data_IF_773737766117
#
_entry.id   IF_773737766117
#
_cell.length_a   1.000
_cell.length_b   1.000
_cell.length_c   1.000
_cell.angle_alpha   90.00
_cell.angle_beta   90.00
_cell.angle_gamma   90.00
#
_symmetry.space_group_name_H-M   'P 1'
#
loop_
_entity.id
_entity.type
_entity.pdbx_description
1 polymer ?
#
# COMPACT_ATOMS: atom_id res chain seq x y z
N UNK A 1 -30.67 -5.68 -3.20
CA UNK A 1 -30.87 -6.53 -2.26
C UNK A 1 -31.14 -7.41 -1.59
N UNK A 2 -30.41 -7.92 -0.59
CA UNK A 2 -30.59 -8.86 0.01
C UNK A 2 -31.54 -9.07 0.72
N UNK A 3 -33.01 -9.85 -0.15
CA UNK A 3 -34.10 -10.23 0.77
C UNK A 3 -33.46 -11.74 1.49
N UNK A 4 -33.38 -11.68 3.26
CA UNK A 4 -32.96 -13.14 3.59
C UNK A 4 -34.40 -14.01 3.71
N UNK A 5 -35.58 -13.39 3.52
CA UNK A 5 -36.83 -13.99 3.62
C UNK A 5 -37.21 -14.88 2.09
N UNK A 6 -36.30 -13.85 0.90
CA UNK A 6 -36.29 -14.98 -0.34
C UNK A 6 -35.62 -16.21 -0.27
N UNK A 7 -36.57 -17.22 -0.89
CA UNK A 7 -35.40 -18.52 -1.72
C UNK A 7 -34.45 -18.07 -2.52
N UNK A 8 -34.65 -17.38 -3.55
CA UNK A 8 -34.18 -17.00 -4.45
C UNK A 8 -32.75 -16.18 -4.03
N UNK A 9 -32.31 -15.53 -3.11
CA UNK A 9 -31.02 -15.40 -2.85
C UNK A 9 -29.78 -16.25 -2.27
N UNK A 10 -28.76 -15.95 -2.98
CA UNK A 10 -27.49 -16.35 -2.44
C UNK A 10 -27.15 -16.80 -1.05
N UNK A 11 -27.88 -15.78 -0.13
CA UNK A 11 -27.08 -16.12 1.11
C UNK A 11 -28.89 -15.67 2.01
N UNK A 12 -29.31 -17.06 2.66
CA UNK A 12 -30.36 -17.00 3.23
C UNK A 12 -29.85 -17.61 4.73
N UNK A 13 -30.38 -17.21 5.80
CA UNK A 13 -30.25 -17.75 6.91
C UNK A 13 -29.63 -19.12 7.36
N UNK A 14 -30.86 -20.06 6.68
CA UNK A 14 -30.30 -21.69 6.75
C UNK A 14 -29.10 -21.41 5.97
N UNK A 15 -28.13 -21.24 5.23
CA UNK A 15 -26.98 -21.42 4.00
C UNK A 15 -25.84 -20.37 5.18
N UNK A 16 -26.50 -19.75 6.02
CA UNK A 16 -25.13 -18.69 6.95
C UNK A 16 -25.43 -19.64 8.23
N UNK A 17 -26.42 -20.45 8.84
CA UNK A 17 -26.24 -21.58 9.71
C UNK A 17 -25.21 -22.70 9.60
N UNK A 18 -25.81 -23.34 7.90
CA UNK A 18 -25.05 -24.34 7.39
C UNK A 18 -23.28 -24.21 7.37
N UNK A 19 -22.86 -22.69 7.02
CA UNK A 19 -21.80 -22.18 7.00
C UNK A 19 -20.91 -21.71 8.46
N UNK A 20 -21.94 -22.05 9.38
CA UNK A 20 -21.76 -21.48 11.23
C UNK A 20 -21.39 -23.38 11.37
N UNK A 21 -22.04 -23.89 11.13
CA UNK A 21 -21.90 -25.15 11.56
C UNK A 21 -20.87 -26.08 11.20
N UNK A 22 -20.58 -25.43 9.43
CA UNK A 22 -19.54 -26.28 8.67
C UNK A 22 -18.78 -25.51 8.44
N UNK A 23 -17.39 -25.07 9.32
CA UNK A 23 -16.93 -24.25 9.15
C UNK A 23 -15.48 -24.40 8.14
N UNK A 24 -15.28 -24.06 7.68
CA UNK A 24 -13.89 -24.40 6.67
C UNK A 24 -12.97 -23.57 7.38
N UNK A 25 -12.30 -25.10 7.76
CA UNK A 25 -10.99 -24.83 8.80
C UNK A 25 -9.74 -25.00 7.45
N UNK A 26 -8.09 -24.78 8.11
CA UNK A 26 -7.40 -25.39 7.16
C UNK A 26 -7.20 -26.77 7.38
N UNK A 27 -6.80 -27.70 5.92
CA UNK A 27 -6.48 -28.74 6.71
C UNK A 27 -5.16 -28.75 7.53
N UNK A 28 -5.28 -30.33 8.25
CA UNK A 28 -4.41 -30.53 9.63
C UNK A 28 -2.93 -30.69 8.82
N UNK A 29 -1.89 -30.23 9.32
CA UNK A 29 -0.34 -30.06 8.42
C UNK A 29 -0.30 -29.15 7.52
N UNK A 30 -1.07 -28.71 7.40
CA UNK A 30 -1.29 -27.39 6.17
C UNK A 30 0.15 -26.47 6.10
N UNK A 31 0.94 -26.29 5.31
CA UNK A 31 2.16 -25.78 5.23
C UNK A 31 1.85 -24.11 4.99
N UNK A 32 2.68 -23.30 5.46
CA UNK A 32 2.60 -21.43 5.35
C UNK A 32 3.84 -21.05 4.94
N UNK A 33 4.06 -20.26 3.86
CA UNK A 33 5.34 -19.77 3.11
C UNK A 33 6.07 -19.11 4.35
N UNK A 34 4.89 -18.34 5.40
CA UNK A 34 5.42 -17.25 6.24
C UNK A 34 4.64 -17.59 7.39
N UNK A 35 5.18 -17.91 8.89
CA UNK A 35 4.18 -17.51 9.90
C UNK A 35 4.57 -16.37 10.76
N UNK A 36 3.56 -15.81 11.71
CA UNK A 36 3.74 -14.42 12.27
C UNK A 36 2.69 -14.86 13.29
N UNK A 37 3.22 -14.35 14.08
CA UNK A 37 2.47 -14.56 15.69
C UNK A 37 2.50 -12.76 16.63
N UNK A 38 1.18 -12.93 17.09
CA UNK A 38 1.11 -11.63 17.54
C UNK A 38 0.04 -12.05 19.27
N UNK A 39 0.76 -11.88 20.73
CA UNK A 39 -0.11 -12.08 21.89
C UNK A 39 -1.09 -11.09 21.94
N UNK A 40 -2.31 -11.52 21.70
CA UNK A 40 -3.41 -10.19 22.09
C UNK A 40 -3.40 -9.88 23.29
N UNK A 41 -3.18 -10.70 24.67
CA UNK A 41 -3.34 -10.43 25.62
C UNK A 41 -2.27 -9.23 26.08
N UNK A 42 -0.94 -8.91 25.08
CA UNK A 42 -0.21 -7.53 25.14
C UNK A 42 -0.58 -6.45 24.63
N UNK A 43 -1.83 -6.57 23.55
CA UNK A 43 -1.65 -5.87 22.80
C UNK A 43 -2.62 -4.54 23.76
N UNK A 44 -1.92 -3.33 23.25
CA UNK A 44 -2.30 -1.99 23.65
C UNK A 44 -3.35 -1.57 22.63
N UNK A 45 -3.64 -0.05 22.63
CA UNK A 45 -4.33 0.41 21.36
C UNK A 45 -2.97 1.07 21.29
N UNK A 46 -2.73 1.47 19.70
CA UNK A 46 -2.13 1.61 18.55
C UNK A 46 -2.98 3.16 18.06
N UNK A 47 -2.13 3.75 17.17
CA UNK A 47 -2.70 4.75 16.05
C UNK A 47 -1.50 4.67 15.23
N UNK A 48 -1.87 4.34 13.85
CA UNK A 48 -1.07 4.90 12.73
C UNK A 48 -0.81 6.27 12.04
N UNK A 49 0.45 6.59 11.97
CA UNK A 49 0.58 8.11 11.02
C UNK A 49 1.79 8.92 11.69
N UNK A 50 2.03 10.29 11.85
CA UNK A 50 0.94 11.03 10.45
C UNK A 50 1.16 10.21 9.19
N UNK A 51 0.55 10.63 8.20
CA UNK A 51 0.78 10.24 6.69
C UNK A 51 1.23 8.81 6.36
N UNK A 52 0.92 7.60 6.76
CA UNK A 52 1.75 6.61 6.61
C UNK A 52 0.87 5.33 7.36
N UNK A 53 0.62 4.23 6.81
CA UNK A 53 -0.06 3.46 7.35
C UNK A 53 0.78 2.20 7.97
N UNK A 54 2.05 2.43 8.06
CA UNK A 54 2.79 1.34 8.10
C UNK A 54 4.14 1.93 9.18
N UNK A 55 3.77 3.23 9.67
CA UNK A 55 3.82 3.83 11.14
C UNK A 55 2.99 3.45 12.27
N UNK A 56 2.85 2.49 13.13
CA UNK A 56 2.48 2.28 14.25
C UNK A 56 2.51 2.55 15.68
N UNK A 57 2.12 3.81 16.13
CA UNK A 57 2.65 3.86 17.76
C UNK A 57 1.84 3.44 18.66
N UNK A 58 2.17 2.91 20.16
CA UNK A 58 0.93 2.51 20.77
C UNK A 58 0.70 4.48 21.57
N UNK A 59 -1.07 4.67 21.35
CA UNK A 59 -1.46 5.76 22.19
C UNK A 59 -0.79 6.53 23.04
N UNK A 60 -0.23 5.87 24.19
CA UNK A 60 0.10 6.26 25.45
C UNK A 60 1.45 6.73 25.02
N UNK A 61 2.36 6.82 24.32
CA UNK A 61 3.57 7.40 23.74
C UNK A 61 2.88 8.30 22.58
N UNK A 62 2.09 8.93 21.96
CA UNK A 62 1.44 9.86 21.44
C UNK A 62 0.77 10.84 22.28
N UNK A 63 0.19 10.55 23.12
CA UNK A 63 -0.74 10.98 24.02
C UNK A 63 0.41 12.12 25.04
N UNK A 64 1.98 11.39 25.35
CA UNK A 64 2.84 12.13 25.85
C UNK A 64 3.24 13.24 24.52
N UNK A 65 2.64 13.60 23.39
CA UNK A 65 3.28 14.63 22.69
C UNK A 65 2.60 15.55 22.53
N UNK A 66 1.31 15.93 23.40
CA UNK A 66 0.17 16.67 23.16
C UNK A 66 -0.25 17.29 21.98
N UNK A 67 -0.64 15.97 20.67
CA UNK A 67 -0.88 16.44 19.26
C UNK A 67 -2.51 16.81 19.10
N UNK A 68 -2.62 18.10 19.29
CA UNK A 68 -3.77 18.70 19.07
C UNK A 68 -4.55 18.40 17.03
N UNK A 69 -5.64 17.97 17.80
CA UNK A 69 -6.53 18.10 16.50
C UNK A 69 -7.53 19.35 16.11
N UNK A 70 -7.56 18.94 14.71
CA UNK A 70 -9.11 20.03 14.15
C UNK A 70 -10.41 19.15 13.98
N UNK A 71 -9.99 18.21 13.14
CA UNK A 71 -10.86 17.25 12.25
C UNK A 71 -10.64 15.86 13.38
N UNK A 72 -12.00 15.12 13.73
CA UNK A 72 -11.96 13.81 13.78
C UNK A 72 -12.77 13.29 12.81
N UNK A 73 -13.11 12.11 12.30
CA UNK A 73 -14.04 11.10 11.75
C UNK A 73 -14.33 9.96 11.54
N UNK A 74 -15.58 9.48 12.18
CA UNK A 74 -15.91 8.60 12.38
C UNK A 74 -17.02 7.54 10.95
N UNK A 75 -15.97 7.58 9.92
CA UNK A 75 -16.49 7.27 8.67
C UNK A 75 -16.00 6.24 8.20
N UNK A 76 -16.47 5.81 6.78
CA UNK A 76 -15.35 4.67 5.61
C UNK A 76 -16.39 3.36 6.41
N UNK A 77 -16.17 2.61 5.12
CA UNK A 77 -16.24 1.08 5.63
C UNK A 77 -15.78 0.31 6.39
N UNK A 78 -14.54 0.61 6.74
CA UNK A 78 -13.85 0.07 7.70
C UNK A 78 -13.97 0.01 9.23
N UNK A 79 -14.66 1.21 9.78
CA UNK A 79 -15.23 1.24 11.31
C UNK A 79 -16.24 2.24 10.95
N UNK A 80 -17.26 2.06 10.49
CA UNK A 80 -18.26 3.05 11.19
C UNK A 80 -19.88 1.76 10.60
N UNK A 81 -19.55 0.63 11.24
CA UNK A 81 -20.58 -0.06 10.96
C UNK A 81 -21.23 0.61 12.69
N UNK A 82 -22.65 -0.09 12.77
CA UNK A 82 -23.55 -0.40 14.21
C UNK A 82 -22.76 -0.12 15.28
N UNK A 83 -22.15 -1.52 15.00
CA UNK A 83 -21.14 -1.88 16.84
C UNK A 83 -19.95 -0.78 16.66
N UNK A 84 -19.37 -0.62 15.44
CA UNK A 84 -18.43 0.78 15.69
C UNK A 84 -19.00 2.14 16.13
N UNK A 85 -19.83 2.61 15.58
CA UNK A 85 -20.56 4.09 16.16
C UNK A 85 -20.83 3.63 17.48
N UNK A 86 -21.67 2.59 18.16
CA UNK A 86 -21.96 1.98 19.70
C UNK A 86 -20.65 2.12 20.11
N UNK A 87 -19.41 1.87 19.90
CA UNK A 87 -18.20 1.63 20.47
C UNK A 87 -17.85 3.42 20.68
N UNK A 88 -18.13 4.04 19.66
CA UNK A 88 -17.84 5.70 19.89
C UNK A 88 -18.51 6.44 20.84
N UNK A 89 -20.16 6.18 20.79
CA UNK A 89 -21.21 6.53 21.66
C UNK A 89 -20.70 6.65 23.04
N UNK A 90 -20.25 4.98 23.33
CA UNK A 90 -19.98 4.98 25.07
C UNK A 90 -19.01 5.51 25.12
N UNK A 91 -18.15 6.24 24.77
CA UNK A 91 -17.32 7.19 25.29
C UNK A 91 -17.53 8.37 25.25
N UNK A 92 -18.45 8.38 24.46
CA UNK A 92 -19.46 10.34 24.91
C UNK A 92 -20.39 9.63 26.41
N UNK A 93 -21.07 8.80 26.51
CA UNK A 93 -21.80 8.37 27.71
C UNK A 93 -21.12 8.12 28.66
N UNK A 94 -19.90 7.43 28.39
CA UNK A 94 -19.07 7.71 29.77
C UNK A 94 -18.07 8.81 30.25
N UNK A 95 -18.23 9.87 29.51
CA UNK A 95 -17.62 10.94 29.34
C UNK A 95 -18.23 11.75 29.90
N UNK A 96 -19.89 11.59 30.09
CA UNK A 96 -20.77 12.16 30.56
C UNK A 96 -20.63 13.42 31.71
N UNK A 97 -21.21 14.34 31.71
CA UNK A 97 -21.55 15.25 32.74
C UNK A 97 -22.55 15.79 32.27
N UNK A 98 -23.54 15.96 34.21
CA UNK A 98 -24.83 16.18 34.27
C UNK A 98 -26.30 15.39 33.41
N UNK A 99 -25.85 14.12 33.12
CA UNK A 99 -26.48 13.45 32.52
C UNK A 99 -26.37 13.44 31.07
N UNK A 100 -25.66 14.00 30.47
CA UNK A 100 -25.54 14.61 28.92
C UNK A 100 -24.74 13.74 28.74
N UNK A 101 -24.46 13.57 27.65
CA UNK A 101 -23.30 13.13 26.79
C UNK A 101 -21.79 14.23 26.82
N UNK A 102 -20.96 13.83 26.70
CA UNK A 102 -19.84 14.79 26.57
C UNK A 102 -19.73 15.72 25.03
N UNK A 103 -19.31 16.56 24.79
CA UNK A 103 -19.26 17.38 23.99
C UNK A 103 -18.52 17.46 23.06
N UNK A 104 -18.25 17.21 21.74
CA UNK A 104 -16.82 17.60 21.15
C UNK A 104 -16.37 19.11 21.29
N UNK A 105 -14.64 18.41 21.21
CA UNK A 105 -13.66 20.51 21.91
C UNK A 105 -14.38 21.20 20.74
N UNK A 106 -14.80 22.45 21.46
CA UNK A 106 -14.88 23.58 20.75
C UNK A 106 -14.20 23.87 19.11
N UNK A 107 -12.52 23.29 19.24
CA UNK A 107 -11.89 23.51 18.43
C UNK A 107 -12.03 22.26 17.64
N UNK A 108 -12.67 21.10 17.56
CA UNK A 108 -12.22 20.30 16.69
C UNK A 108 -13.64 20.02 16.13
N UNK A 109 -13.91 19.76 14.73
CA UNK A 109 -15.02 19.06 13.84
C UNK A 109 -15.29 17.59 13.65
N UNK A 110 -16.03 16.54 14.08
CA UNK A 110 -16.14 15.40 14.13
C UNK A 110 -17.45 15.06 13.33
N UNK A 111 -16.71 14.35 12.40
CA UNK A 111 -17.97 14.00 11.08
C UNK A 111 -18.46 11.94 11.41
N UNK A 112 -19.31 12.29 11.12
CA UNK A 112 -19.70 10.23 11.03
C UNK A 112 -20.73 10.39 9.67
N UNK A 113 -20.54 9.01 9.53
CA UNK A 113 -21.22 8.37 7.97
C UNK A 113 -20.96 7.16 8.17
N UNK A 114 -21.96 6.59 8.50
CA UNK A 114 -22.20 4.89 8.54
C UNK A 114 -22.10 4.78 6.83
N UNK A 115 -21.35 3.18 7.37
CA UNK A 115 -20.67 2.17 6.83
C UNK A 115 -22.10 2.17 5.41
N UNK A 116 -23.48 1.92 6.04
CA UNK A 116 -24.11 1.45 4.84
C UNK A 116 -25.75 2.48 5.63
N UNK A 117 -26.68 2.60 4.56
CA UNK A 117 -28.54 3.01 5.34
C UNK A 117 -28.83 2.30 6.03
N UNK A 118 -28.19 0.65 5.91
CA UNK A 118 -28.84 -0.40 7.57
C UNK A 118 -28.03 -0.10 7.96
N UNK A 119 -26.58 -0.01 8.66
CA UNK A 119 -25.91 0.24 9.75
C UNK A 119 -26.40 1.69 10.34
N UNK A 120 -26.37 2.99 9.62
CA UNK A 120 -27.04 4.10 9.97
C UNK A 120 -28.76 3.67 10.83
N UNK A 121 -29.51 3.17 10.32
CA UNK A 121 -30.93 2.57 10.88
C UNK A 121 -30.79 1.61 11.83
N UNK A 122 -29.86 0.84 12.45
CA UNK A 122 -29.57 -0.10 13.74
C UNK A 122 -29.05 1.18 14.71
N UNK A 123 -28.08 2.10 14.42
CA UNK A 123 -26.77 3.10 14.85
C UNK A 123 -28.28 4.23 15.59
N UNK A 124 -29.59 4.47 14.73
CA UNK A 124 -30.71 5.22 15.15
C UNK A 124 -31.41 4.58 16.00
N UNK A 125 -31.66 3.00 15.71
CA UNK A 125 -32.81 2.24 16.71
C UNK A 125 -32.39 1.84 17.63
N UNK A 126 -30.99 1.95 18.28
CA UNK A 126 -30.41 1.63 19.71
C UNK A 126 -29.81 2.98 20.00
N UNK A 127 -30.11 3.93 19.50
CA UNK A 127 -29.62 5.88 20.22
C UNK A 127 -28.22 5.95 20.35
N UNK A 128 -27.47 5.06 19.83
CA UNK A 128 -26.19 5.53 19.26
C UNK A 128 -25.90 6.70 18.62
N UNK A 129 -26.76 6.75 17.43
CA UNK A 129 -26.91 7.79 16.49
C UNK A 129 -27.39 9.04 17.08
N UNK A 130 -27.94 9.28 18.28
CA UNK A 130 -28.26 10.50 18.78
C UNK A 130 -27.61 10.43 20.03
N UNK A 131 -26.67 9.76 20.39
CA UNK A 131 -25.34 10.60 21.33
C UNK A 131 -24.60 10.91 20.84
N UNK A 132 -24.53 10.59 19.49
CA UNK A 132 -23.22 11.32 18.80
C UNK A 132 -24.01 12.67 18.08
N UNK A 133 -25.50 12.71 17.41
CA UNK A 133 -25.72 13.89 17.19
C UNK A 133 -25.52 14.90 18.79
N UNK A 134 -26.20 14.90 19.52
CA UNK A 134 -26.12 15.25 21.31
C UNK A 134 -24.63 15.84 21.08
N UNK A 135 -23.71 14.97 21.60
CA UNK A 135 -22.11 15.49 21.18
C UNK A 135 -21.75 16.62 20.59
N UNK A 136 -22.66 16.74 19.36
CA UNK A 136 -21.97 17.77 18.34
C UNK A 136 -21.31 17.18 16.86
N UNK A 137 -21.61 16.08 16.42
CA UNK A 137 -21.01 15.35 15.23
C UNK A 137 -22.29 16.19 14.52
N UNK A 138 -20.97 16.06 12.92
CA UNK A 138 -21.94 16.53 11.87
C UNK A 138 -21.93 15.82 10.97
N UNK A 139 -23.21 14.76 10.74
CA UNK A 139 -23.15 13.99 9.78
C UNK A 139 -23.35 14.42 8.40
N UNK A 140 -22.60 13.18 7.34
CA UNK A 140 -22.85 12.73 5.82
C UNK A 140 -23.67 11.75 5.35
N UNK A 141 -23.85 11.99 4.27
CA UNK A 141 -24.49 10.71 3.87
C UNK A 141 -23.72 9.57 3.61
N UNK A 142 -24.07 7.81 4.04
CA UNK A 142 -23.50 6.83 4.08
C UNK A 142 -22.58 6.94 2.75
N UNK A 143 -21.59 6.68 2.71
CA UNK A 143 -20.60 6.77 1.80
C UNK A 143 -19.04 7.24 2.20
N UNK A 144 -18.11 7.41 0.89
CA UNK A 144 -16.82 7.62 1.67
C UNK A 144 -16.46 8.96 2.16
N UNK A 145 -16.84 9.60 1.56
CA UNK A 145 -16.78 10.88 1.56
C UNK A 145 -15.30 11.36 1.89
N UNK A 146 -14.91 12.01 3.12
CA UNK A 146 -13.36 12.94 3.09
C UNK A 146 -12.85 11.61 3.13
N UNK A 147 -12.64 9.96 3.46
CA UNK A 147 -12.01 9.05 3.35
C UNK A 147 -10.93 8.62 2.25
N UNK A 148 -12.04 9.52 1.43
CA UNK A 148 -11.22 9.17 -0.31
C UNK A 148 -11.34 10.49 -0.79
N UNK A 149 -10.90 11.63 0.30
CA UNK A 149 -10.83 12.87 -0.45
C UNK A 149 -11.63 13.98 -0.97
N UNK A 150 -13.36 13.17 -0.69
CA UNK A 150 -14.23 13.80 -1.45
C UNK A 150 -15.43 14.90 -0.34
N UNK A 151 -15.86 15.48 -0.70
CA UNK A 151 -17.62 16.13 -0.23
C UNK A 151 -16.95 16.94 1.12
N UNK A 152 -17.37 17.12 1.90
CA UNK A 152 -17.89 17.83 3.28
C UNK A 152 -16.49 17.33 4.33
N UNK A 153 -15.67 18.67 4.40
CA UNK A 153 -14.80 17.79 5.97
C UNK A 153 -13.72 17.54 5.61
N UNK A 154 -13.05 17.81 4.37
CA UNK A 154 -11.39 17.72 3.48
C UNK A 154 -10.26 18.66 4.65
N UNK A 155 -9.59 17.83 4.71
CA UNK A 155 -8.64 18.39 5.69
C UNK A 155 -7.95 19.89 4.95
N UNK A 156 -7.60 20.83 5.19
CA UNK A 156 -6.94 22.16 4.90
C UNK A 156 -5.24 21.97 5.25
N UNK A 157 -4.89 23.47 5.09
CA UNK A 157 -3.17 23.18 5.13
C UNK A 157 -3.14 23.79 6.67
N UNK A 158 -2.16 22.59 7.45
CA UNK A 158 -1.62 22.59 8.42
C UNK A 158 -2.63 21.93 9.45
N UNK A 159 -3.76 21.91 9.36
CA UNK A 159 -4.56 21.06 9.62
C UNK A 159 -4.12 19.74 10.46
N UNK A 160 -4.84 18.75 11.33
CA UNK A 160 -4.30 17.27 12.11
C UNK A 160 -5.58 16.82 11.88
N UNK A 161 -5.64 15.77 11.63
CA UNK A 161 -7.09 14.56 11.76
C UNK A 161 -6.59 13.34 12.89
N UNK A 162 -7.72 13.12 12.95
CA UNK A 162 -7.56 11.06 13.51
C UNK A 162 -8.89 11.18 12.92
N UNK A 163 -9.25 9.46 11.98
CA UNK A 163 -9.53 8.44 11.39
C UNK A 163 -9.76 7.27 11.95
N UNK A 164 -11.60 7.00 11.83
CA UNK A 164 -11.39 5.32 11.38
C UNK A 164 -11.44 5.00 10.79
N UNK A 165 -10.79 5.51 9.64
CA UNK A 165 -10.54 4.80 7.89
C UNK A 165 -9.43 4.19 8.54
N UNK A 166 -9.25 3.13 7.00
CA UNK A 166 -8.02 2.58 6.33
C UNK A 166 -6.60 3.26 6.06
N UNK A 167 -6.82 4.48 5.62
CA UNK A 167 -5.56 4.70 4.56
C UNK A 167 -5.50 6.29 5.00
N UNK A 168 -4.17 7.13 5.68
CA UNK A 168 -4.29 8.28 5.89
C UNK A 168 -2.86 8.76 4.91
N UNK A 169 -2.78 8.31 3.73
CA UNK A 169 -1.82 8.83 3.20
C UNK A 169 -1.24 10.35 2.62
N UNK A 170 -0.48 10.72 2.40
CA UNK A 170 -0.26 12.84 2.15
C UNK A 170 -1.23 12.34 1.35
N UNK A 171 -2.09 14.03 1.51
CA UNK A 171 -2.99 14.34 0.33
C UNK A 171 -4.44 13.57 0.25
N UNK A 172 -4.39 12.75 0.73
CA UNK A 172 -5.42 11.28 0.78
C UNK A 172 -7.13 11.98 1.65
N UNK A 173 -6.80 12.96 2.43
CA UNK A 173 -8.40 13.32 3.19
C UNK A 173 -8.35 14.70 3.09
N UNK A 174 -7.52 15.54 1.75
CA UNK A 174 -7.77 17.02 1.73
C UNK A 174 -6.11 17.34 1.51
N UNK A 175 -6.10 18.34 1.97
CA UNK A 175 -4.35 19.23 1.83
C UNK A 175 -3.64 17.98 1.53
N UNK A 176 -2.00 18.10 0.97
CA UNK A 176 -1.04 17.09 1.25
C UNK A 176 -0.23 17.90 2.16
N UNK A 177 -0.53 18.92 2.64
CA UNK A 177 0.19 19.54 3.48
C UNK A 177 -0.57 19.08 5.25
N UNK A 178 -1.48 18.51 5.00
CA UNK A 178 -2.24 18.44 6.69
C UNK A 178 -1.46 16.89 6.79
N UNK A 179 -2.06 16.52 8.46
CA UNK A 179 -1.78 15.39 9.01
C UNK A 179 -2.83 14.57 9.54
N UNK A 180 -3.35 13.24 8.91
CA UNK A 180 -3.82 12.24 9.15
C UNK A 180 -3.29 11.29 10.14
N UNK A 181 -3.81 11.06 10.86
CA UNK A 181 -3.63 10.00 11.82
C UNK A 181 -4.89 8.68 11.58
N UNK A 182 -4.44 7.47 11.95
CA UNK A 182 -5.38 6.14 11.60
C UNK A 182 -5.58 5.68 13.48
N UNK A 183 -7.53 5.73 13.99
CA UNK A 183 -7.00 4.77 14.99
C UNK A 183 -8.37 4.31 15.14
N UNK A 184 -8.84 3.70 16.34
CA UNK A 184 -10.47 3.07 16.64
C UNK A 184 -10.78 4.21 17.09
N UNK A 185 -12.71 3.62 16.67
CA UNK A 185 -13.66 4.43 17.30
C UNK A 185 -13.34 5.16 18.46
N UNK A 186 -13.22 4.52 19.50
CA UNK A 186 -13.00 4.88 20.40
C UNK A 186 -12.05 5.71 20.77
N UNK A 187 -11.22 5.71 20.03
CA UNK A 187 -9.47 6.55 20.55
C UNK A 187 -10.25 7.70 19.78
N UNK A 188 -10.96 7.54 18.33
CA UNK A 188 -11.34 9.16 17.20
C UNK A 188 -12.63 9.57 18.38
N UNK A 189 -13.38 9.12 19.08
CA UNK A 189 -14.07 9.66 19.93
C UNK A 189 -13.74 10.42 21.40
N UNK A 190 -12.82 9.88 21.96
CA UNK A 190 -11.83 10.28 22.68
C UNK A 190 -11.07 11.76 22.50
N UNK A 191 -10.74 10.85 21.45
CA UNK A 191 -9.68 12.62 20.94
C UNK A 191 -10.63 13.67 20.28
N UNK A 192 -11.92 13.21 20.00
CA UNK A 192 -12.83 14.81 19.95
C UNK A 192 -12.89 15.26 20.86
N UNK A 193 -13.28 14.76 21.92
CA UNK A 193 -13.76 14.95 23.39
C UNK A 193 -12.97 16.06 23.63
N UNK A 194 -11.61 15.21 23.94
CA UNK A 194 -10.34 16.04 24.38
C UNK A 194 -9.74 17.38 23.81
N UNK A 195 -9.83 17.36 22.21
CA UNK A 195 -9.33 18.53 21.13
C UNK A 195 -7.47 18.11 20.44
N UNK A 196 -7.23 16.73 21.13
CA UNK A 196 -6.35 16.05 20.91
C UNK A 196 -6.14 14.68 20.65
N UNK A 197 -4.81 14.19 20.49
CA UNK A 197 -5.07 12.67 20.48
C UNK A 197 -4.67 12.09 21.65
N UNK A 198 -6.06 10.94 22.28
CA UNK A 198 -6.43 10.71 23.19
C UNK A 198 -7.09 9.37 23.31
N UNK A 199 -6.86 8.35 24.07
CA UNK A 199 -7.69 6.98 24.60
C UNK A 199 -8.80 7.57 25.66
N UNK A 200 -9.55 6.53 25.47
CA UNK A 200 -10.64 6.69 26.56
C UNK A 200 -10.21 6.64 28.33
N UNK A 201 -10.57 6.68 28.68
CA UNK A 201 -9.95 6.73 30.15
C UNK A 201 -9.84 5.52 31.15
N UNK A 202 -11.13 4.29 30.45
CA UNK A 202 -11.16 3.28 30.76
C UNK A 202 -10.26 2.10 30.58
N UNK A 203 -9.48 2.39 29.43
CA UNK A 203 -8.45 1.41 28.68
C UNK A 203 -7.22 1.47 29.93
N UNK A 204 -7.02 0.32 30.86
CA UNK A 204 -5.71 -0.10 31.64
C UNK A 204 -4.72 -0.65 31.12
N UNK A 205 -3.64 -0.60 30.94
CA UNK A 205 -2.46 -0.93 30.71
C UNK A 205 -2.37 -2.44 31.37
N UNK A 206 -2.31 -3.88 30.77
CA UNK A 206 -1.99 -4.80 31.40
C UNK A 206 -0.85 -4.77 32.42
N UNK A 207 -1.09 -5.41 33.61
CA UNK A 207 0.24 -5.33 34.34
C UNK A 207 1.46 -6.59 34.09
N UNK A 208 2.39 -6.04 33.94
CA UNK A 208 4.13 -6.44 33.56
C UNK A 208 3.92 -6.35 31.98
N UNK A 209 3.11 -6.08 31.40
CA UNK A 209 3.34 -5.64 29.41
C UNK A 209 3.99 -4.43 29.32
N UNK A 210 4.80 -4.54 29.05
CA UNK A 210 5.66 -3.20 28.83
C UNK A 210 5.66 -2.77 27.46
N UNK A 211 5.56 -3.97 26.40
CA UNK A 211 5.62 -3.65 24.78
C UNK A 211 4.64 -5.32 24.61
N UNK A 212 3.80 -5.02 23.05
CA UNK A 212 2.76 -5.99 22.45
C UNK A 212 4.05 -7.00 22.24
N UNK A 213 3.53 -8.73 22.25
CA UNK A 213 4.86 -9.63 21.87
C UNK A 213 4.24 -9.72 20.55
N UNK A 214 5.34 -9.78 19.30
CA UNK A 214 5.16 -10.43 18.31
C UNK A 214 6.27 -11.17 17.85
N UNK A 215 5.95 -12.06 16.85
CA UNK A 215 7.21 -12.84 16.40
C UNK A 215 6.79 -13.31 15.50
N UNK A 216 8.10 -14.44 14.67
CA UNK A 216 7.99 -15.10 13.63
C UNK A 216 7.56 -16.68 14.35
N UNK A 217 6.95 -17.36 13.51
CA UNK A 217 6.58 -18.83 14.28
C UNK A 217 5.13 -18.63 14.49
N UNK A 218 4.65 -20.05 15.27
CA UNK A 218 3.52 -20.47 15.84
C UNK A 218 3.23 -19.83 16.83
N UNK A 219 4.15 -18.73 17.71
CA UNK A 219 4.03 -18.35 19.28
C UNK A 219 3.71 -19.53 20.27
N UNK A 220 4.53 -20.87 20.05
CA UNK A 220 5.13 -21.93 20.75
C UNK A 220 6.51 -21.66 20.84
N UNK A 221 6.83 -20.67 21.65
CA UNK A 221 8.20 -20.88 21.69
C UNK A 221 9.35 -22.01 21.95
N UNK A 222 8.72 -23.28 22.53
CA UNK A 222 9.26 -24.16 22.92
C UNK A 222 9.17 -25.12 21.29
N UNK A 223 8.01 -25.12 20.57
CA UNK A 223 7.79 -25.93 19.43
C UNK A 223 8.37 -25.45 18.83
N UNK A 224 8.37 -23.78 18.44
CA UNK A 224 9.34 -23.41 17.03
C UNK A 224 10.59 -23.27 17.20
N UNK A 225 10.82 -23.29 18.35
CA UNK A 225 12.70 -23.35 18.80
C UNK A 225 13.30 -25.50 18.48
N UNK A 226 12.39 -26.24 18.60
CA UNK A 226 12.53 -27.69 18.42
C UNK A 226 12.15 -27.52 16.75
N UNK A 227 11.51 -26.96 15.85
CA UNK A 227 11.44 -27.19 14.49
C UNK A 227 12.66 -25.85 14.13
N UNK A 228 13.16 -24.97 14.63
CA UNK A 228 14.35 -24.51 13.84
C UNK A 228 15.44 -25.41 13.91
N UNK A 229 15.60 -26.28 14.94
CA UNK A 229 16.87 -26.97 15.19
C UNK A 229 16.97 -28.09 13.80
N UNK A 230 15.47 -28.51 13.68
CA UNK A 230 15.27 -29.28 12.86
C UNK A 230 15.42 -29.03 11.58
N UNK A 231 15.23 -27.67 11.06
CA UNK A 231 15.39 -27.10 10.02
C UNK A 231 16.64 -26.60 9.52
N UNK A 232 17.65 -26.27 10.83
CA UNK A 232 18.98 -26.24 10.50
C UNK A 232 19.94 -27.78 10.62
N UNK A 233 19.24 -28.95 10.98
CA UNK A 233 19.82 -29.99 11.06
C UNK A 233 19.94 -30.49 8.83
N UNK A 234 18.78 -30.50 9.00
CA UNK A 234 18.06 -30.52 7.51
C UNK A 234 19.08 -29.67 6.76
N UNK A 235 19.15 -28.28 6.91
CA UNK A 235 20.06 -27.61 5.70
C UNK A 235 21.37 -28.01 5.95
N UNK A 236 22.19 -28.51 7.31
CA UNK A 236 23.44 -29.02 7.23
C UNK A 236 23.36 -30.42 6.67
N UNK A 237 22.49 -31.46 6.31
CA UNK A 237 22.42 -32.41 5.73
C UNK A 237 22.55 -32.25 4.24
N UNK A 238 21.78 -31.39 3.70
CA UNK A 238 21.39 -31.02 2.43
C UNK A 238 22.81 -30.49 2.14
N UNK A 239 23.55 -29.11 2.73
CA UNK A 239 24.92 -28.79 2.68
C UNK A 239 26.18 -30.16 2.38
N UNK A 240 25.95 -31.30 3.18
CA UNK A 240 26.91 -32.63 3.21
C UNK A 240 26.27 -32.70 2.08
N UNK A 241 25.34 -33.58 1.39
CA UNK A 241 25.10 -33.75 0.61
C UNK A 241 25.22 -33.72 -0.33
N UNK A 242 25.68 -32.17 -0.75
CA UNK A 242 26.06 -31.45 -1.78
C UNK A 242 27.15 -31.43 -2.00
N UNK A 243 28.19 -31.46 -0.77
CA UNK A 243 29.68 -31.40 -1.04
C UNK A 243 30.19 -32.85 -1.09
N UNK A 244 29.36 -33.79 -0.98
CA UNK A 244 29.65 -35.40 -1.18
C UNK A 244 29.14 -35.17 -2.94
N UNK A 245 28.36 -34.93 -3.45
CA UNK A 245 27.78 -34.53 -4.48
C UNK A 245 29.24 -33.79 -5.75
N UNK A 246 29.69 -33.01 -4.26
CA UNK A 246 30.62 -32.01 -5.88
C UNK A 246 31.70 -33.32 -5.58
N UNK A 247 32.16 -33.87 -3.84
CA UNK A 247 33.83 -34.81 -4.13
C UNK A 247 33.63 -35.97 -4.70
N UNK A 248 32.39 -36.61 -5.10
CA UNK A 248 32.32 -37.23 -6.36
C UNK A 248 32.46 -37.02 -7.61
N UNK A 249 31.89 -35.46 -8.09
CA UNK A 249 32.41 -35.56 -9.07
C UNK A 249 34.20 -34.89 -9.86
N UNK A 250 35.00 -34.57 -8.56
CA UNK A 250 36.43 -34.35 -8.25
C UNK A 250 36.66 -35.76 -7.85
N UNK A 251 36.72 -36.96 -8.17
CA UNK A 251 37.00 -37.74 -7.99
C UNK A 251 38.59 -38.28 -8.93
N UNK A 252 39.71 -39.15 -8.53
CA UNK A 252 40.91 -39.19 -9.49
C UNK A 252 40.82 -39.35 -10.44
N UNK A 253 40.23 -39.05 -11.59
CA UNK A 253 40.42 -39.22 -13.03
C UNK A 253 39.98 -37.97 -13.94
N UNK A 254 40.06 -36.80 -13.55
CA UNK A 254 40.26 -35.77 -14.36
C UNK A 254 41.82 -35.07 -14.82
N UNK A 255 41.87 -35.32 -16.13
CA UNK A 255 43.50 -34.91 -16.94
C UNK A 255 43.23 -33.33 -16.50
N UNK A 256 44.90 -32.74 -16.57
CA UNK A 256 44.86 -31.39 -16.27
C UNK A 256 44.65 -30.50 -17.48
N UNK A 257 43.36 -30.21 -17.54
CA UNK A 257 42.42 -28.92 -18.33
C UNK A 257 43.29 -27.33 -18.06
N UNK A 258 44.85 -27.38 -19.22
CA UNK A 258 44.90 -25.85 -19.16
C UNK A 258 44.15 -24.58 -19.22
N UNK A 259 44.08 -23.51 -18.52
CA UNK A 259 43.02 -22.32 -18.87
C UNK A 259 42.56 -21.86 -20.05
N UNK A 260 41.29 -21.94 -19.95
CA UNK A 260 40.70 -21.38 -20.63
C UNK A 260 40.66 -20.16 -21.11
N UNK A 261 40.14 -19.54 -22.24
CA UNK A 261 40.23 -18.02 -22.52
C UNK A 261 38.28 -17.56 -22.02
N UNK A 262 38.65 -16.55 -21.48
CA UNK A 262 36.80 -15.86 -21.65
C UNK A 262 35.82 -16.64 -22.87
N UNK A 263 35.23 -17.57 -22.19
CA UNK A 263 33.90 -17.71 -22.96
C UNK A 263 33.13 -16.82 -23.15
N UNK A 264 32.79 -16.06 -24.08
CA UNK A 264 31.83 -15.73 -25.00
C UNK A 264 30.59 -16.82 -25.26
N UNK A 265 29.69 -16.38 -24.20
CA UNK A 265 28.43 -17.66 -23.93
C UNK A 265 27.82 -16.56 -25.09
N UNK A 266 27.07 -17.32 -26.04
CA UNK A 266 26.10 -17.09 -27.12
C UNK A 266 25.16 -16.24 -26.01
N UNK A 267 24.83 -15.25 -26.32
CA UNK A 267 23.59 -14.27 -25.73
C UNK A 267 22.30 -14.97 -26.26
N UNK A 268 21.47 -15.88 -25.32
CA UNK A 268 20.00 -15.58 -25.64
C UNK A 268 19.72 -14.75 -25.96
N UNK A 269 18.62 -14.76 -26.88
CA UNK A 269 17.76 -13.40 -27.41
C UNK A 269 16.79 -13.68 -27.33
N UNK A 270 16.17 -12.70 -26.79
CA UNK A 270 14.34 -12.91 -26.33
C UNK A 270 13.76 -12.52 -28.10
N UNK A 271 12.39 -13.81 -27.85
CA UNK A 271 11.30 -13.33 -29.39
C UNK A 271 10.82 -11.91 -28.94
N UNK A 272 10.74 -10.52 -29.88
CA UNK A 272 9.91 -9.89 -30.15
C UNK A 272 8.44 -9.74 -30.59
N UNK A 273 7.61 -9.63 -29.68
CA UNK A 273 6.25 -9.71 -30.90
C UNK A 273 5.89 -8.54 -31.41
N UNK A 274 5.61 -8.68 -32.88
CA UNK A 274 5.17 -7.19 -33.63
C UNK A 274 4.66 -6.32 -33.25
N UNK A 275 5.02 -5.11 -33.08
CA UNK A 275 4.66 -4.41 -32.83
C UNK A 275 4.95 -3.97 -31.30
N UNK A 276 5.60 -4.76 -30.43
CA UNK A 276 6.17 -4.79 -29.08
C UNK A 276 7.64 -3.63 -28.99
N UNK A 277 7.81 -2.88 -28.36
CA UNK A 277 9.34 -2.54 -28.60
C UNK A 277 10.51 -3.26 -28.37
N UNK A 278 11.44 -3.31 -28.89
CA UNK A 278 12.91 -3.43 -28.73
C UNK A 278 13.42 -2.98 -27.74
N UNK A 279 13.65 -1.67 -28.12
CA UNK A 279 14.26 -0.89 -26.85
C UNK A 279 13.69 0.21 -26.39
N UNK A 280 13.69 0.83 -25.45
CA UNK A 280 13.38 1.77 -24.50
C UNK A 280 14.69 2.30 -24.30
N UNK A 281 14.92 4.21 -23.91
CA UNK A 281 15.34 4.65 -23.41
C UNK A 281 15.05 6.17 -23.03
N UNK A 282 15.77 6.76 -22.06
CA UNK A 282 15.70 8.15 -21.80
C UNK A 282 16.31 8.43 -20.55
N UNK A 283 16.20 9.51 -20.25
CA UNK A 283 16.88 9.96 -19.11
C UNK A 283 16.36 9.38 -17.45
N UNK A 284 16.92 9.42 -16.17
CA UNK A 284 16.57 8.60 -15.03
C UNK A 284 15.96 10.25 -14.57
N UNK A 285 14.50 10.37 -14.32
CA UNK A 285 13.81 10.67 -13.42
C UNK A 285 13.67 10.27 -11.73
N UNK A 286 14.48 10.19 -11.06
CA UNK A 286 14.43 9.52 -9.88
C UNK A 286 13.42 10.75 -8.72
N UNK A 287 13.08 9.18 -8.14
CA UNK A 287 11.87 10.07 -7.23
C UNK A 287 12.11 9.49 -6.19
N UNK A 288 13.44 9.61 -4.99
CA UNK A 288 13.81 8.68 -3.82
C UNK A 288 12.90 8.45 -3.04
N UNK A 289 11.59 7.51 -2.74
CA UNK A 289 10.54 7.53 -2.16
C UNK A 289 10.14 5.99 -2.22
N UNK A 290 10.18 5.27 -0.90
CA UNK A 290 9.70 3.85 -0.84
C UNK A 290 8.02 4.09 -0.65
N UNK A 291 7.30 3.22 -0.92
CA UNK A 291 5.86 3.09 -0.94
C UNK A 291 5.06 4.66 -1.64
N UNK A 292 5.71 4.98 -2.36
CA UNK A 292 5.18 6.16 -3.75
C UNK A 292 3.03 5.24 -4.06
N UNK A 293 2.93 5.53 -3.38
CA UNK A 293 1.31 4.86 -3.28
C UNK A 293 0.67 5.64 -4.71
N UNK A 294 -0.80 4.82 -5.02
CA UNK A 294 -1.55 5.04 -6.15
C UNK A 294 -1.94 7.08 -6.05
N UNK A 295 -2.11 7.29 -4.66
CA UNK A 295 -2.43 8.71 -4.20
C UNK A 295 -1.59 9.68 -4.75
N UNK A 296 0.04 9.40 -4.21
CA UNK A 296 1.00 9.98 -4.72
C UNK A 296 1.28 9.91 -5.96
N UNK A 297 0.80 9.00 -6.98
CA UNK A 297 0.92 9.18 -8.47
C UNK A 297 -0.63 9.90 -8.94
N UNK A 298 -1.59 9.82 -8.64
CA UNK A 298 -2.68 10.23 -8.95
C UNK A 298 -3.53 10.83 -7.75
N UNK A 299 -3.62 11.84 -7.71
CA UNK A 299 -5.15 11.96 -6.65
C UNK A 299 -5.96 11.65 -6.36
N UNK A 300 -6.86 11.36 -5.27
CA UNK A 300 -8.06 10.21 -4.73
C UNK A 300 -9.12 11.64 -5.84
N UNK A 301 -9.15 13.18 -5.49
CA UNK A 301 -10.15 13.74 -5.80
C UNK A 301 -10.18 13.90 -7.36
N UNK A 302 -9.31 13.17 -8.62
CA UNK A 302 -9.82 13.61 -9.39
C UNK A 302 -10.33 11.83 -10.02
N UNK A 303 -10.05 10.72 -9.14
CA UNK A 303 -10.97 9.61 -9.55
C UNK A 303 -12.48 9.67 -10.33
N UNK A 304 -13.15 10.25 -9.94
CA UNK A 304 -14.52 10.05 -10.07
C UNK A 304 -14.68 11.14 -11.08
N UNK A 305 -13.26 11.91 -12.12
CA UNK A 305 -14.09 12.92 -12.60
C UNK A 305 -13.46 12.27 -14.04
N UNK A 306 -15.28 11.98 -14.74
CA UNK A 306 -15.06 11.23 -15.74
C UNK A 306 -14.63 12.53 -17.22
N UNK A 307 -14.85 13.40 -17.11
CA UNK A 307 -14.39 14.39 -18.02
C UNK A 307 -12.82 14.88 -17.69
N UNK A 308 -12.10 14.22 -17.36
CA UNK A 308 -10.64 14.91 -17.09
C UNK A 308 -10.04 14.90 -18.47
N UNK A 309 -9.42 15.51 -18.89
CA UNK A 309 -8.36 15.60 -20.19
C UNK A 309 -7.22 14.70 -19.99
N UNK A 310 -6.91 14.57 -21.16
CA UNK A 310 -5.13 13.50 -21.14
C UNK A 310 -3.94 14.44 -20.64
N UNK A 311 -4.11 15.60 -21.01
CA UNK A 311 -3.63 17.32 -20.76
C UNK A 311 -3.33 17.68 -19.21
N UNK A 312 -4.81 17.53 -18.64
CA UNK A 312 -5.04 17.13 -17.22
C UNK A 312 -4.73 16.27 -16.27
N UNK A 313 -4.67 15.34 -17.15
CA UNK A 313 -4.22 14.06 -16.21
C UNK A 313 -2.42 13.77 -15.80
N UNK A 314 -2.03 14.56 -17.51
CA UNK A 314 -0.76 15.00 -17.57
C UNK A 314 -0.28 15.58 -16.25
N UNK A 315 -1.31 17.03 -16.33
CA UNK A 315 -0.46 17.90 -14.59
C UNK A 315 -0.79 18.12 -13.47
N UNK A 316 -1.39 17.09 -13.42
CA UNK A 316 -2.08 16.26 -12.20
C UNK A 316 -0.79 15.15 -11.51
N UNK A 317 -0.05 14.40 -12.37
CA UNK A 317 0.57 13.32 -12.56
C UNK A 317 1.71 13.46 -10.99
N UNK A 318 1.73 12.34 -10.00
CA UNK A 318 2.79 12.49 -9.24
C UNK A 318 2.34 13.84 -8.46
N UNK A 319 1.40 14.41 -8.26
CA UNK A 319 0.93 15.92 -7.74
C UNK A 319 1.13 16.04 -6.52
N UNK A 320 0.51 14.67 -5.49
CA UNK A 320 0.45 13.94 -3.95
C UNK A 320 1.79 13.82 -3.58
N UNK A 321 3.06 13.20 -4.43
CA UNK A 321 4.15 12.73 -4.12
C UNK A 321 4.82 14.33 -4.03
N UNK A 322 5.33 15.10 -5.33
CA UNK A 322 5.54 16.20 -5.40
C UNK A 322 5.11 17.53 -6.40
N UNK A 323 4.62 18.79 -5.96
CA UNK A 323 4.06 19.53 -6.57
C UNK A 323 4.76 19.95 -7.95
N UNK A 324 6.16 20.01 -7.72
CA UNK A 324 7.14 20.43 -9.19
C UNK A 324 7.13 19.17 -10.16
N UNK A 325 7.13 17.89 -9.75
CA UNK A 325 7.08 16.72 -10.80
C UNK A 325 6.50 16.89 -12.17
N UNK A 326 5.34 18.16 -12.29
CA UNK A 326 4.75 18.51 -13.46
C UNK A 326 6.04 19.31 -14.33
N UNK A 327 6.56 20.00 -13.96
CA UNK A 327 7.82 21.01 -14.21
C UNK A 327 9.09 20.34 -14.50
N UNK A 328 9.13 19.22 -13.58
CA UNK A 328 10.43 18.87 -13.30
C UNK A 328 10.99 17.05 -14.37
N UNK A 329 9.58 16.53 -14.20
CA UNK A 329 9.17 15.89 -15.64
C UNK A 329 8.77 15.90 -16.85
N UNK A 330 9.66 15.30 -17.95
CA UNK A 330 9.28 15.65 -19.67
C UNK A 330 8.95 14.27 -20.21
N UNK A 331 8.59 14.55 -21.26
CA UNK A 331 8.45 13.63 -22.20
C UNK A 331 9.51 12.43 -22.71
N UNK A 332 9.48 11.02 -23.00
CA UNK A 332 10.92 10.29 -22.87
C UNK A 332 11.62 10.25 -21.59
N UNK A 333 11.21 10.27 -20.59
CA UNK A 333 11.96 10.46 -19.11
C UNK A 333 11.76 8.88 -18.94
N UNK A 334 12.92 8.80 -18.15
CA UNK A 334 12.44 7.57 -17.15
C UNK A 334 12.57 7.63 -15.73
N UNK A 335 11.17 6.81 -15.20
CA UNK A 335 10.64 7.49 -14.18
C UNK A 335 11.44 6.02 -13.29
N UNK A 336 12.57 6.47 -12.23
CA UNK A 336 13.04 5.19 -10.92
C UNK A 336 12.12 6.39 -9.95
N UNK A 337 11.75 5.22 -9.16
CA UNK A 337 11.46 5.22 -7.85
C UNK A 337 11.93 4.14 -6.59
N UNK A 338 11.44 4.20 -5.49
CA UNK A 338 12.31 3.14 -4.72
C UNK A 338 11.44 1.92 -4.85
N UNK A 339 10.78 1.37 -3.17
CA UNK A 339 10.30 -0.18 -3.06
C UNK A 339 9.23 0.37 -3.25
N UNK A 340 8.09 -1.01 -3.56
CA UNK A 340 6.71 -0.99 -3.34
C UNK A 340 5.85 0.72 -3.86
N UNK A 341 6.23 0.35 -5.04
CA UNK A 341 5.59 1.69 -5.89
C UNK A 341 4.43 1.23 -6.43
N UNK A 342 3.79 2.29 -6.40
CA UNK A 342 1.82 1.52 -6.98
C UNK A 342 0.99 1.05 -6.04
N UNK A 343 1.42 0.96 -4.57
CA UNK A 343 1.07 0.26 -3.73
C UNK A 343 -0.74 1.02 -3.25
N UNK A 344 -1.44 0.43 -3.04
CA UNK A 344 -2.77 1.61 -2.43
C UNK A 344 -4.01 0.98 -2.54
N UNK A 345 -4.25 2.01 -3.38
CA UNK A 345 -5.64 2.07 -3.92
C UNK A 345 -5.43 0.91 -5.51
N UNK A 346 -6.13 0.66 -6.05
CA UNK A 346 -6.70 -0.04 -7.34
C UNK A 346 -6.78 0.64 -8.67
N UNK A 347 -6.71 1.68 -8.44
CA UNK A 347 -6.95 3.01 -9.04
C UNK A 347 -6.13 2.61 -10.51
N UNK A 348 -6.34 2.75 -11.74
CA UNK A 348 -5.75 2.36 -12.91
C UNK A 348 -5.21 3.58 -13.24
N UNK A 349 -5.98 4.77 -13.18
CA UNK A 349 -5.44 5.88 -13.53
C UNK A 349 -3.89 6.79 -13.27
N UNK A 350 -3.33 5.86 -11.77
CA UNK A 350 -2.19 5.84 -11.69
C UNK A 350 -0.82 5.50 -12.69
N UNK A 351 -1.07 4.68 -13.73
CA UNK A 351 -0.63 3.96 -15.08
C UNK A 351 -0.79 4.77 -16.19
N UNK A 352 -2.24 5.58 -16.32
CA UNK A 352 -2.89 6.11 -17.07
C UNK A 352 -2.14 7.59 -17.21
N UNK A 353 -1.71 7.87 -16.14
CA UNK A 353 -1.20 9.31 -15.57
C UNK A 353 0.20 9.86 -16.34
N UNK A 354 0.91 8.33 -15.63
CA UNK A 354 2.21 8.14 -16.39
C UNK A 354 2.46 8.24 -17.55
N UNK A 355 1.46 7.68 -18.22
CA UNK A 355 1.62 7.71 -19.88
C UNK A 355 1.16 8.59 -20.58
N UNK A 356 -0.01 9.56 -19.71
CA UNK A 356 -0.32 10.89 -20.22
C UNK A 356 1.25 11.54 -20.10
N UNK A 357 1.55 12.06 -18.98
CA UNK A 357 3.12 12.71 -18.86
C UNK A 357 3.66 12.15 -20.34
N UNK A 358 3.33 11.00 -20.96
CA UNK A 358 5.06 10.43 -21.92
C UNK A 358 5.57 9.80 -20.81
N UNK A 359 6.02 9.70 -20.25
CA UNK A 359 7.05 8.26 -19.68
C UNK A 359 6.76 7.50 -20.31
N UNK A 360 7.86 6.89 -20.71
CA UNK A 360 6.91 5.59 -21.45
C UNK A 360 7.75 4.12 -20.12
N UNK A 361 8.49 4.37 -19.34
CA UNK A 361 9.00 2.94 -18.11
C UNK A 361 9.12 3.66 -17.28
N UNK A 362 8.56 2.70 -16.51
CA UNK A 362 8.68 2.57 -15.00
C UNK A 362 9.61 1.74 -13.98
N UNK A 363 10.76 2.46 -13.53
CA UNK A 363 11.50 1.64 -13.23
C UNK A 363 11.45 1.73 -11.41
N UNK A 364 11.55 0.37 -10.11
CA UNK A 364 11.32 0.39 -9.19
C UNK A 364 12.01 -0.63 -8.46
N UNK A 365 12.57 -0.83 -7.16
CA UNK A 365 13.06 -1.90 -6.53
C UNK A 365 11.77 -2.68 -6.56
N UNK A 366 10.44 -2.37 -6.43
CA UNK A 366 10.02 -3.96 -6.79
C UNK A 366 8.36 -2.64 -7.22
N UNK A 367 7.03 -2.95 -7.19
CA UNK A 367 5.99 -2.95 -8.00
C UNK A 367 4.43 -3.43 -6.67
N UNK A 368 3.44 -2.21 -6.36
CA UNK A 368 2.73 -2.82 -6.07
C UNK A 368 1.74 -4.23 -6.76
N UNK A 369 1.09 -5.06 -6.61
CA UNK A 369 0.46 -5.96 -7.30
C UNK A 369 -0.38 -5.74 -8.23
N UNK A 370 -1.32 -5.07 -7.83
CA UNK A 370 -1.98 -4.40 -8.45
C UNK A 370 -1.83 -2.95 -9.64
N UNK A 371 -0.70 -2.23 -9.19
CA UNK A 371 -0.42 -1.06 -9.77
C UNK A 371 0.30 -2.16 -11.12
N UNK A 372 1.44 -3.21 -11.32
CA UNK A 372 1.79 -3.75 -12.11
C UNK A 372 0.73 -4.46 -12.79
N UNK A 373 -0.41 -4.57 -12.42
CA UNK A 373 -1.15 -5.78 -13.27
C UNK A 373 -1.76 -4.27 -14.15
N UNK A 374 -2.66 -3.12 -13.38
CA UNK A 374 -2.88 -2.03 -14.30
C UNK A 374 -1.96 -1.61 -15.02
N UNK A 375 -0.58 -1.89 -14.99
CA UNK A 375 0.81 -0.97 -15.97
C UNK A 375 0.25 -2.00 -16.92
N UNK A 376 0.35 -3.17 -16.93
CA UNK A 376 -0.08 -3.82 -18.25
C UNK A 376 -1.38 -3.99 -19.01
N UNK A 377 -2.31 -3.61 -18.26
CA UNK A 377 -3.48 -3.76 -18.71
C UNK A 377 -3.62 -2.28 -19.35
N UNK A 378 -2.42 -1.48 -19.07
CA UNK A 378 -2.62 0.08 -19.76
C UNK A 378 -1.28 0.30 -20.96
N UNK A 379 -0.63 -0.85 -21.31
CA UNK A 379 0.55 -0.81 -21.99
C UNK A 379 1.39 0.02 -21.88
N UNK A 380 1.54 0.45 -19.76
CA UNK A 380 2.55 0.81 -19.22
C UNK A 380 3.65 0.09 -19.21
N UNK A 381 5.21 0.34 -19.35
CA UNK A 381 6.17 -0.42 -19.02
C UNK A 381 6.53 -0.50 -17.39
N UNK A 382 7.08 -1.21 -17.11
CA UNK A 382 7.96 -1.59 -15.83
C UNK A 382 8.93 -2.48 -15.44
N UNK A 383 9.88 -2.28 -15.24
CA UNK A 383 10.80 -2.67 -14.62
C UNK A 383 11.20 -3.15 -13.50
N UNK A 384 12.07 -3.96 -12.69
CA UNK A 384 12.45 -3.82 -11.30
C UNK A 384 14.01 -4.44 -11.41
N UNK A 385 14.80 -2.98 -10.97
CA UNK A 385 15.92 -3.00 -10.70
C UNK A 385 16.75 -2.40 -9.32
N UNK A 386 16.65 -3.70 -8.45
CA UNK A 386 17.01 -2.62 -7.02
C UNK A 386 18.12 -1.96 -6.90
N UNK A 387 19.33 -2.59 -7.69
CA UNK A 387 20.47 -2.78 -7.98
C UNK A 387 20.42 -0.77 -8.77
N UNK A 388 20.14 -0.43 -9.38
CA UNK A 388 20.03 0.93 -9.88
C UNK A 388 19.24 1.81 -8.70
N UNK A 389 18.35 1.41 -8.34
CA UNK A 389 17.48 2.35 -6.50
C UNK A 389 19.17 2.44 -5.57
N UNK A 390 19.21 1.52 -5.22
CA UNK A 390 20.88 1.09 -4.46
C UNK A 390 21.29 2.50 -5.11
N UNK A 391 21.68 2.17 -5.92
CA UNK A 391 22.98 3.03 -6.66
C UNK A 391 23.06 4.13 -6.53
N UNK A 392 21.85 4.95 -7.14
CA UNK A 392 20.94 6.05 -6.95
C UNK A 392 20.97 7.03 -5.85
N UNK A 393 20.34 5.82 -4.63
CA UNK A 393 20.69 6.07 -3.33
C UNK A 393 22.24 6.75 -3.07
N UNK A 394 23.14 5.72 -3.19
CA UNK A 394 24.46 5.88 -2.67
C UNK A 394 24.86 7.12 -3.52
N UNK A 395 24.79 7.44 -4.94
CA UNK A 395 25.25 8.84 -5.31
C UNK A 395 24.65 9.72 -4.54
N UNK A 396 23.35 10.16 -4.36
CA UNK A 396 22.92 10.99 -3.85
C UNK A 396 22.96 11.28 -1.94
N UNK A 397 23.29 10.25 -1.61
CA UNK A 397 22.88 9.87 -0.23
C UNK A 397 23.65 11.82 0.46
N UNK A 398 24.48 12.59 -0.06
CA UNK A 398 25.33 13.79 0.57
C UNK A 398 24.71 14.67 0.26
N UNK A 399 23.51 14.85 -0.76
CA UNK A 399 23.24 16.11 -1.48
C UNK A 399 22.67 16.70 -0.23
N UNK A 400 22.84 17.95 0.28
CA UNK A 400 22.17 18.49 0.41
C UNK A 400 20.65 19.28 1.26
N UNK A 401 20.55 19.15 -0.64
CA UNK A 401 18.85 19.66 -0.96
C UNK A 401 17.85 18.57 -0.97
N UNK A 402 18.31 17.79 -0.94
CA UNK A 402 16.89 16.49 -1.10
C UNK A 402 16.16 16.54 -1.64
N UNK A 403 15.65 16.73 -2.96
CA UNK A 403 14.88 17.09 -3.62
C UNK A 403 13.38 15.84 -4.19
N UNK A 404 12.74 16.13 -3.70
CA UNK A 404 11.31 14.60 -3.89
C UNK A 404 11.58 14.06 -5.22
N UNK A 405 11.91 14.88 -6.17
CA UNK A 405 11.97 14.28 -7.97
C UNK A 405 13.34 15.38 -8.30
N UNK A 406 14.07 14.28 -9.30
CA UNK A 406 15.24 14.70 -9.31
C UNK A 406 15.83 14.62 -10.84
N UNK A 407 16.04 14.69 -11.90
CA UNK A 407 17.01 14.90 -12.92
C UNK A 407 18.30 14.52 -12.92
N UNK A 408 18.31 13.26 -13.10
CA UNK A 408 20.19 12.97 -12.51
C UNK A 408 21.57 13.21 -13.61
N UNK A 409 20.88 13.79 -14.85
CA UNK A 409 21.39 13.50 -16.04
C UNK A 409 22.41 11.64 -16.44
N UNK A 410 21.33 10.67 -15.97
CA UNK A 410 22.18 9.54 -16.14
C UNK A 410 20.93 9.12 -17.10
N UNK A 411 21.06 7.91 -17.56
CA UNK A 411 20.72 7.42 -18.88
C UNK A 411 20.44 6.66 -18.42
N UNK A 412 18.69 5.38 -19.44
CA UNK A 412 18.90 4.37 -19.34
C UNK A 412 18.71 3.64 -20.50
N UNK A 413 18.64 2.51 -20.44
CA UNK A 413 18.21 2.19 -21.70
C UNK A 413 18.12 0.57 -21.44
N UNK A 414 16.90 0.17 -21.94
CA UNK A 414 16.19 -1.36 -21.36
C UNK A 414 16.54 -1.66 -23.15
N UNK A 415 17.32 -2.90 -23.25
CA UNK A 415 16.97 -3.91 -24.46
C UNK A 415 16.53 -5.00 -23.99
N UNK A 416 15.26 -4.67 -24.27
CA UNK A 416 14.26 -5.77 -24.59
C UNK A 416 14.24 -7.58 -25.00
N UNK A 417 15.12 -7.23 -25.94
CA UNK A 417 15.66 -8.63 -27.04
C UNK A 417 16.66 -9.16 -26.24
N UNK A 418 17.52 -8.71 -25.57
CA UNK A 418 17.84 -8.98 -24.62
C UNK A 418 18.26 -9.28 -22.99
N UNK A 419 17.20 -8.84 -22.37
CA UNK A 419 16.81 -9.05 -21.40
C UNK A 419 17.67 -7.88 -20.46
N UNK A 420 18.25 -6.91 -20.80
CA UNK A 420 19.48 -6.43 -20.30
C UNK A 420 19.05 -4.80 -20.62
N UNK A 421 19.25 -4.10 -18.68
CA UNK A 421 19.07 -3.01 -18.50
C UNK A 421 21.00 -2.28 -18.84
N UNK A 422 21.14 -1.11 -19.51
CA UNK A 422 22.05 -0.36 -19.60
C UNK A 422 21.74 1.03 -19.12
N UNK A 423 23.01 1.23 -17.98
CA UNK A 423 22.83 2.53 -17.32
C UNK A 423 24.18 3.02 -17.51
N UNK A 424 23.86 3.96 -17.97
CA UNK A 424 24.93 4.94 -17.84
C UNK A 424 25.01 6.40 -17.00
N UNK A 425 26.16 6.80 -15.79
CA UNK A 425 26.01 7.54 -15.03
C UNK A 425 26.93 8.95 -16.03
N UNK A 426 26.10 9.90 -14.88
CA UNK A 426 26.27 11.60 -15.47
C UNK A 426 28.57 11.45 -15.99
N UNK A 427 28.81 10.88 -15.21
CA UNK A 427 30.27 10.94 -15.79
C UNK A 427 30.86 9.99 -17.14
N UNK A 428 29.88 9.59 -17.28
CA UNK A 428 29.92 8.51 -18.53
C UNK A 428 29.98 7.16 -18.16
N UNK A 429 30.17 6.90 -17.15
CA UNK A 429 30.60 5.52 -16.68
C UNK A 429 29.26 4.43 -16.94
N UNK A 430 29.37 3.40 -17.41
CA UNK A 430 28.13 2.31 -17.71
C UNK A 430 28.66 1.21 -16.93
N UNK A 431 27.15 0.60 -16.93
CA UNK A 431 27.42 -0.88 -16.49
C UNK A 431 25.69 -1.26 -16.51
N UNK A 432 25.91 -2.39 -16.63
CA UNK A 432 24.38 -3.53 -17.00
C UNK A 432 24.32 -4.74 -16.31
N UNK A 433 22.69 -4.71 -16.40
CA UNK A 433 22.24 -5.95 -15.21
C UNK A 433 21.33 -6.47 -16.47
N UNK A 434 21.22 -8.52 -16.02
CA UNK A 434 20.19 -8.91 -16.67
C UNK A 434 19.12 -8.87 -15.45
N UNK A 435 18.05 -8.67 -16.48
CA UNK A 435 16.56 -8.08 -16.07
C UNK A 435 15.61 -9.65 -16.40
N UNK A 436 14.41 -9.87 -15.85
CA UNK A 436 13.82 -10.76 -16.61
C UNK A 436 12.93 -10.20 -17.78
N UNK A 437 12.34 -11.84 -18.50
CA UNK A 437 12.01 -11.98 -19.70
C UNK A 437 10.65 -11.28 -20.08
N UNK A 438 10.19 -10.44 -20.65
CA UNK A 438 8.55 -10.21 -20.87
C UNK A 438 7.83 -11.15 -21.71
N UNK A 439 7.26 -11.83 -20.79
CA UNK A 439 6.14 -13.28 -21.62
C UNK A 439 5.79 -12.93 -22.80
N UNK A 440 5.54 -13.82 -23.83
CA UNK A 440 4.85 -13.30 -25.25
C UNK A 440 3.33 -12.77 -25.08
N UNK A 441 2.55 -13.32 -24.50
CA UNK A 441 1.22 -13.15 -24.03
C UNK A 441 0.95 -11.13 -23.35
N UNK A 442 2.22 -10.68 -22.55
CA UNK A 442 2.26 -9.37 -22.24
C UNK A 442 2.58 -8.66 -22.91
N UNK A 443 3.87 -8.85 -24.06
CA UNK A 443 4.21 -8.71 -25.04
C UNK A 443 3.13 -7.97 -26.04
N UNK A 444 2.17 -9.35 -26.43
CA UNK A 444 1.32 -9.13 -26.87
C UNK A 444 0.01 -8.18 -26.73
N UNK A 445 -0.79 -7.85 -25.20
CA UNK A 445 -1.32 -7.51 -24.85
C UNK A 445 -0.89 -5.87 -24.74
N UNK A 446 0.24 -5.38 -24.81
CA UNK A 446 0.79 -3.77 -24.93
C UNK A 446 1.46 -3.64 -25.77
N UNK A 447 1.88 -4.73 -27.14
CA UNK A 447 1.78 -3.77 -28.55
C UNK A 447 0.40 -3.56 -28.68
N UNK A 448 -0.76 -4.04 -28.67
CA UNK A 448 -2.22 -3.66 -29.46
C UNK A 448 -2.81 -2.12 -28.36
N UNK A 449 -1.45 -1.81 -27.32
CA UNK A 449 -1.64 -0.78 -26.83
C UNK A 449 -2.52 -1.08 -25.28
N UNK A 450 -2.65 -1.71 -24.79
CA UNK A 450 -3.32 -2.31 -23.33
C UNK A 450 -4.53 -3.26 -23.63
N UNK A 451 -5.37 -4.09 -22.57
CA UNK A 451 -5.80 -5.06 -22.50
C UNK A 451 -7.20 -4.76 -22.98
N UNK A 452 -7.96 -3.62 -23.13
CA UNK A 452 -8.68 -3.26 -23.60
C UNK A 452 -9.05 -3.59 -25.07
N UNK A 453 -7.67 -2.81 -25.96
CA UNK A 453 -7.62 -3.03 -27.39
C UNK A 453 -7.40 -4.31 -27.72
N UNK A 454 -6.52 -5.34 -26.70
CA UNK A 454 -6.36 -6.61 -27.28
C UNK A 454 -7.64 -7.69 -26.70
N UNK A 455 -8.43 -6.96 -25.76
CA UNK A 455 -9.99 -7.89 -26.16
C UNK A 455 -10.67 -7.26 -27.06
N UNK A 456 -10.58 -6.26 -27.72
CA UNK A 456 -10.96 -5.91 -28.74
C UNK A 456 -10.88 -6.37 -30.13
N UNK A 457 -9.69 -6.58 -30.25
CA UNK A 457 -8.68 -7.39 -31.58
C UNK A 457 -9.25 -8.87 -31.46
N UNK A 458 -9.63 -9.64 -30.34
CA UNK A 458 -9.82 -11.06 -30.10
C UNK A 458 -11.26 -10.69 -30.48
N UNK A 459 -11.53 -10.25 -30.56
CA UNK A 459 -13.50 -10.00 -31.12
C UNK A 459 -13.62 -10.26 -32.37
N UNK A 460 -12.73 -8.95 -32.80
CA UNK A 460 -12.92 -8.78 -34.38
C UNK A 460 -12.17 -10.06 -35.23
N UNK A 461 -11.45 -11.04 -34.15
CA UNK A 461 -10.83 -12.05 -35.18
C UNK A 461 -11.84 -13.47 -35.71
#
# INVERSE_FOLDING_TARGET
>A
MLDPESNQSRFTHKRIDDLVENRLTADEGATYAKELYMNLSTLSPFVAGPNSVKVATPLRDLESQDISIDKAYLVSCTNSRASDLAAAARVFREAAQEGKPAKVAPSVKLYVAAASILEQKIAEESGDWDVLREAGAEFLPSGCGPCIGLGTGLLEEGERAISASNRNFKGRMGSPLAKAYLASPQIVAASAIQGKIAGPDWYQKPEGVEKVIIGEGSGDFVADKALSIEDALDKIIAEAESMIAVAEKDGPGAEAETAAPEAKGEETLTDIYPGFPEKIEGEIVFCDSDNINTDGIYPGKYTYQDGISKEQMAEVCMENYDLEFRNTARAGDILVAGYNFGCGSSREQAATAILAKQIPLVVSGSFGNIFSRNSINNALLGVEVPRLVERLRETYKDDAEKPLTRRTGWKLLWDLRRSKVVVTEKDGKTWSQKVGEMPPNVQEIIALGGLEKWVKAEIEK
#
